data_IF_588757405946
#
_entry.id   IF_588757405946
#
_cell.length_a   1.000
_cell.length_b   1.000
_cell.length_c   1.000
_cell.angle_alpha   90.00
_cell.angle_beta   90.00
_cell.angle_gamma   90.00
#
_symmetry.space_group_name_H-M   'P 1'
#
loop_
_entity.id
_entity.type
_entity.pdbx_description
1 polymer ?
#
# COMPACT_ATOMS: atom_id res chain seq x y z
N UNK A 1 15.17 12.59 6.91
CA UNK A 1 13.82 11.95 7.32
C UNK A 1 13.92 10.98 7.61
N UNK A 2 14.39 9.74 8.16
CA UNK A 2 15.03 8.11 7.92
C UNK A 2 13.31 7.80 7.85
N UNK A 3 13.25 7.06 6.40
CA UNK A 3 12.23 5.66 7.04
C UNK A 3 12.71 4.74 7.30
N UNK A 4 12.28 4.09 8.17
CA UNK A 4 12.38 2.50 9.03
C UNK A 4 11.31 1.98 8.40
N UNK A 5 11.83 0.96 7.55
CA UNK A 5 11.49 -0.39 7.37
C UNK A 5 12.53 -1.10 8.71
N UNK A 6 11.15 -1.71 9.17
CA UNK A 6 11.37 -2.53 10.66
C UNK A 6 11.42 -4.21 9.51
N UNK A 7 12.56 -4.89 10.02
CA UNK A 7 12.47 -6.11 9.04
C UNK A 7 13.22 -6.77 10.07
N UNK A 8 12.33 -7.62 11.24
CA UNK A 8 12.74 -8.70 11.79
C UNK A 8 12.87 -10.08 10.77
N UNK A 9 14.35 -10.54 11.56
CA UNK A 9 15.46 -11.56 10.91
C UNK A 9 14.78 -12.82 11.53
N UNK A 10 14.17 -14.01 10.51
CA UNK A 10 13.79 -15.22 10.62
C UNK A 10 14.65 -16.37 10.49
N UNK A 11 15.03 -17.56 11.27
CA UNK A 11 15.85 -18.01 10.90
C UNK A 11 16.57 -18.39 10.20
N UNK A 12 17.99 -18.80 9.99
CA UNK A 12 18.66 -19.89 9.07
C UNK A 12 18.31 -21.56 9.27
N UNK A 13 17.51 -21.74 7.93
CA UNK A 13 17.26 -23.16 7.95
C UNK A 13 17.36 -23.41 6.36
N UNK A 14 18.51 -24.67 5.96
CA UNK A 14 19.01 -24.76 5.04
C UNK A 14 18.48 -24.63 3.57
N UNK A 15 17.43 -24.66 3.50
CA UNK A 15 16.41 -24.30 2.49
C UNK A 15 16.41 -22.70 2.00
N UNK A 16 17.35 -21.73 2.25
CA UNK A 16 17.31 -20.37 2.31
C UNK A 16 18.41 -20.33 1.49
N UNK A 17 19.42 -21.08 1.85
CA UNK A 17 20.53 -21.30 0.94
C UNK A 17 20.58 -21.53 0.04
N UNK A 18 19.86 -22.61 -0.29
CA UNK A 18 19.41 -23.10 -1.67
C UNK A 18 18.64 -22.06 -2.48
N UNK A 19 17.46 -21.29 -2.31
CA UNK A 19 16.73 -20.33 -2.79
C UNK A 19 17.59 -19.41 -3.38
N UNK A 20 18.61 -18.75 -2.28
CA UNK A 20 19.53 -17.83 -2.82
C UNK A 20 20.40 -17.44 -4.08
N UNK A 21 21.06 -19.38 -3.81
CA UNK A 21 21.66 -19.43 -5.14
C UNK A 21 21.12 -19.78 -6.10
N UNK A 22 19.85 -20.31 -6.54
CA UNK A 22 18.95 -19.98 -7.76
C UNK A 22 18.67 -18.37 -7.97
N UNK A 23 18.19 -18.15 -7.27
CA UNK A 23 17.90 -16.73 -7.45
C UNK A 23 19.43 -15.33 -8.32
N UNK A 24 20.50 -15.81 -7.42
CA UNK A 24 21.60 -15.96 -7.64
C UNK A 24 22.38 -15.53 -9.07
N UNK A 25 22.00 -16.87 -9.69
CA UNK A 25 22.29 -17.99 -11.04
C UNK A 25 21.74 -17.08 -11.97
N UNK A 26 20.21 -16.85 -11.81
CA UNK A 26 19.43 -16.37 -12.80
C UNK A 26 19.48 -14.86 -13.17
N UNK A 27 20.09 -13.68 -11.71
CA UNK A 27 20.45 -12.84 -11.52
C UNK A 27 21.97 -12.68 -12.66
N UNK A 28 22.53 -13.38 -12.42
CA UNK A 28 24.06 -13.42 -13.25
C UNK A 28 23.65 -13.51 -14.75
N UNK A 29 22.61 -14.93 -15.27
CA UNK A 29 22.28 -14.84 -16.69
C UNK A 29 22.16 -13.60 -17.57
N UNK A 30 21.18 -13.02 -16.77
CA UNK A 30 20.48 -11.21 -17.57
C UNK A 30 21.48 -10.23 -17.62
N UNK A 31 22.97 -10.23 -16.51
CA UNK A 31 23.85 -9.29 -17.23
C UNK A 31 24.49 -9.34 -18.40
N UNK A 32 24.42 -10.23 -18.97
CA UNK A 32 25.16 -10.50 -20.09
C UNK A 32 24.09 -10.46 -21.29
N UNK A 33 23.27 -10.27 -21.82
CA UNK A 33 22.28 -10.20 -23.05
C UNK A 33 21.68 -8.51 -22.57
N UNK A 34 21.75 -7.73 -23.01
CA UNK A 34 21.52 -6.32 -22.95
C UNK A 34 19.93 -5.90 -23.60
N UNK A 35 19.06 -6.99 -23.25
CA UNK A 35 17.56 -6.74 -23.24
C UNK A 35 17.29 -6.68 -21.90
N UNK A 36 16.63 -4.78 -21.67
CA UNK A 36 15.79 -4.94 -20.39
C UNK A 36 14.02 -5.54 -21.16
N UNK A 37 13.91 -6.27 -21.63
CA UNK A 37 12.46 -7.06 -21.47
C UNK A 37 12.19 -6.59 -19.85
N UNK A 38 11.03 -5.29 -19.94
CA UNK A 38 10.70 -5.23 -19.04
C UNK A 38 9.99 -6.68 -18.16
N UNK A 39 10.79 -6.65 -16.60
CA UNK A 39 10.02 -8.39 -16.31
C UNK A 39 8.86 -8.05 -15.56
N UNK A 40 7.38 -7.87 -15.99
CA UNK A 40 6.51 -8.40 -15.15
C UNK A 40 6.99 -9.14 -13.68
N UNK A 41 7.28 -8.61 -13.06
CA UNK A 41 7.18 -9.27 -11.36
C UNK A 41 6.08 -9.49 -11.05
N UNK A 42 5.17 -10.64 -11.89
CA UNK A 42 3.93 -11.45 -11.16
C UNK A 42 4.49 -11.82 -10.28
N UNK A 43 3.74 -11.08 -9.04
CA UNK A 43 3.32 -11.67 -8.00
C UNK A 43 3.61 -13.32 -7.77
N UNK A 44 4.21 -13.67 -7.44
CA UNK A 44 4.32 -14.97 -6.73
C UNK A 44 2.74 -15.79 -6.09
N UNK A 45 2.16 -16.52 -6.70
CA UNK A 45 0.84 -16.99 -6.31
C UNK A 45 1.62 -17.20 -4.58
N UNK A 46 0.37 -17.26 -4.23
CA UNK A 46 1.28 -18.27 -2.50
C UNK A 46 0.70 -19.60 -2.61
N UNK A 47 1.81 -20.13 -1.97
CA UNK A 47 2.03 -21.46 -1.89
C UNK A 47 1.23 -22.52 -0.95
N UNK A 48 -0.21 -21.75 0.31
CA UNK A 48 -0.93 -21.76 0.85
C UNK A 48 -2.12 -21.50 -0.13
N UNK A 49 -2.74 -21.57 -0.88
CA UNK A 49 -3.14 -21.24 -2.01
C UNK A 49 -4.19 -19.56 -1.52
N UNK A 50 -3.73 -18.59 -0.69
CA UNK A 50 -4.28 -17.50 -0.29
C UNK A 50 -4.04 -16.56 -1.10
N UNK A 51 -4.33 -15.50 -0.79
CA UNK A 51 -4.60 -14.03 -1.79
C UNK A 51 -3.69 -12.96 -1.32
N UNK A 52 -2.95 -12.12 -2.10
CA UNK A 52 -2.31 -10.36 -1.40
C UNK A 52 -3.75 -9.68 -1.78
N UNK A 53 -3.35 -8.76 -0.24
CA UNK A 53 -4.59 -7.62 -0.32
C UNK A 53 -3.63 -6.56 0.22
N UNK A 54 -4.34 -5.03 -0.47
CA UNK A 54 -3.30 -4.19 0.01
C UNK A 54 -4.35 -3.12 0.12
N UNK A 55 -3.58 -2.09 1.57
CA UNK A 55 -4.53 -0.76 1.92
C UNK A 55 -3.22 0.19 1.86
N UNK A 56 -3.62 1.08 0.57
CA UNK A 56 -2.40 2.53 0.36
C UNK A 56 -3.84 3.46 0.98
N UNK A 57 -2.82 4.62 1.69
CA UNK A 57 -3.07 5.61 2.61
C UNK A 57 -2.57 6.79 2.26
N UNK A 58 -2.76 7.90 2.09
CA UNK A 58 -2.27 9.25 2.06
C UNK A 58 -2.95 10.12 3.10
N UNK A 59 -2.10 9.88 4.02
CA UNK A 59 -2.73 10.90 5.72
C UNK A 59 -2.52 12.44 5.15
N UNK A 60 -2.29 12.77 4.11
CA UNK A 60 -2.25 14.32 4.04
C UNK A 60 -2.60 14.52 2.87
N UNK A 61 -3.16 16.32 2.56
CA UNK A 61 -3.66 16.51 1.73
C UNK A 61 -2.86 17.93 1.37
N UNK A 62 -3.12 19.32 0.63
CA UNK A 62 -2.97 20.36 -0.10
C UNK A 62 -1.41 20.10 -0.87
N UNK A 63 -1.39 20.85 -1.54
CA UNK A 63 -0.06 20.85 -2.08
C UNK A 63 1.17 20.83 -1.75
N UNK A 64 1.49 21.41 -0.79
CA UNK A 64 2.83 21.25 0.10
C UNK A 64 3.16 20.12 0.40
N UNK A 65 1.94 19.55 0.58
CA UNK A 65 1.77 17.18 0.75
C UNK A 65 2.06 16.47 -0.13
N UNK A 66 2.04 17.12 -1.72
CA UNK A 66 2.01 16.44 -3.02
C UNK A 66 2.87 15.03 -3.14
N UNK A 67 3.72 14.85 -2.47
CA UNK A 67 4.56 13.84 -2.37
C UNK A 67 3.74 12.88 -1.98
N UNK A 68 3.12 12.58 -0.88
CA UNK A 68 2.50 11.52 0.08
C UNK A 68 1.61 11.11 -1.06
N UNK A 69 0.70 12.20 -1.93
CA UNK A 69 -0.74 11.19 -2.47
C UNK A 69 0.04 11.19 -4.33
N UNK A 70 1.26 11.11 -4.29
CA UNK A 70 2.11 10.61 -5.26
C UNK A 70 2.55 9.20 -4.87
N UNK A 71 3.21 8.83 -3.90
CA UNK A 71 3.87 8.22 -2.88
C UNK A 71 2.72 6.82 -3.10
N UNK A 72 1.65 7.22 -3.07
CA UNK A 72 0.62 6.17 -2.93
C UNK A 72 0.24 5.87 -4.12
N UNK A 73 -0.37 6.58 -5.00
CA UNK A 73 -0.37 6.43 -6.68
C UNK A 73 0.45 5.84 -7.29
N UNK A 74 1.45 6.14 -6.59
CA UNK A 74 2.74 5.07 -7.43
C UNK A 74 2.86 3.57 -6.86
N UNK A 75 2.70 3.46 -5.47
CA UNK A 75 2.74 2.17 -5.58
C UNK A 75 1.35 1.66 -5.65
N UNK A 76 -0.06 2.11 -5.85
CA UNK A 76 -0.91 1.83 -6.63
C UNK A 76 -0.86 1.11 -8.16
N UNK A 77 0.29 2.04 -8.84
CA UNK A 77 0.92 1.56 -10.44
C UNK A 77 1.82 0.41 -10.41
N UNK A 78 2.66 0.09 -9.45
CA UNK A 78 3.59 -0.84 -9.29
C UNK A 78 2.40 -2.45 -8.88
N UNK A 79 1.31 -2.02 -7.69
CA UNK A 79 0.74 -3.37 -7.32
C UNK A 79 -0.35 -4.15 -8.16
N UNK A 80 -0.73 -2.56 -8.99
CA UNK A 80 -1.75 -3.26 -10.34
C UNK A 80 -1.17 -3.95 -11.59
N UNK A 81 0.25 -3.21 -11.96
CA UNK A 81 0.87 -3.91 -13.07
C UNK A 81 1.69 -5.47 -12.83
N UNK A 82 1.49 -5.22 -11.30
CA UNK A 82 2.12 -6.84 -11.02
C UNK A 82 0.88 -7.51 -10.64
N UNK A 83 -0.01 -7.39 -11.13
CA UNK A 83 -1.58 -8.75 -11.26
C UNK A 83 -2.47 -8.45 -9.60
N UNK A 84 -2.40 -7.31 -8.70
CA UNK A 84 -3.16 -7.29 -7.51
C UNK A 84 -4.39 -6.84 -8.49
N UNK A 85 -5.67 -7.41 -8.16
CA UNK A 85 -6.73 -6.94 -8.75
C UNK A 85 -7.26 -5.95 -8.01
N UNK A 86 -7.96 -5.06 -8.42
CA UNK A 86 -8.44 -3.58 -7.89
C UNK A 86 -9.36 -4.33 -6.88
N UNK A 87 -10.15 -5.01 -6.99
CA UNK A 87 -11.29 -5.77 -5.38
C UNK A 87 -10.54 -5.87 -4.33
N UNK A 88 -9.43 -6.08 -4.37
CA UNK A 88 -8.09 -6.79 -3.42
C UNK A 88 -7.19 -5.55 -2.75
N UNK A 89 -7.25 -4.02 -3.71
CA UNK A 89 -6.85 -3.33 -3.34
C UNK A 89 -7.67 -1.91 -2.92
N UNK A 90 -7.34 -1.54 -1.71
CA UNK A 90 -8.29 -0.16 -0.96
C UNK A 90 -6.96 0.87 -1.23
N UNK A 91 -7.75 2.07 -1.49
CA UNK A 91 -6.57 3.57 -1.81
C UNK A 91 -7.21 3.97 -1.02
N UNK A 92 -6.85 4.97 0.01
CA UNK A 92 -7.46 6.14 0.95
C UNK A 92 -6.79 7.39 0.36
N UNK A 93 -6.70 8.52 0.09
CA UNK A 93 -6.15 9.67 -0.72
C UNK A 93 -6.85 10.92 -0.55
N UNK A 94 -6.79 12.39 -0.08
CA UNK A 94 -7.77 13.30 -0.05
C UNK A 94 -8.14 13.51 -1.32
N UNK A 95 -7.31 13.07 -2.43
CA UNK A 95 -7.45 13.75 -3.70
C UNK A 95 -7.61 14.75 -4.06
N UNK A 96 -6.83 16.03 -3.60
CA UNK A 96 -6.53 17.25 -3.94
C UNK A 96 -5.88 17.57 -4.85
N UNK A 97 -4.62 16.94 -5.59
CA UNK A 97 -3.51 17.18 -5.80
C UNK A 97 -3.57 17.10 -7.50
N UNK A 98 -4.35 16.10 -8.52
CA UNK A 98 -4.09 15.95 -9.78
C UNK A 98 -4.52 17.77 -10.69
N UNK A 99 -6.57 18.04 -9.99
CA UNK A 99 -6.93 19.08 -10.33
C UNK A 99 -6.17 20.50 -9.28
N UNK A 100 -5.38 20.48 -8.35
CA UNK A 100 -5.31 21.30 -7.64
C UNK A 100 -4.83 22.77 -8.78
N UNK A 101 -5.28 24.03 -8.40
CA UNK A 101 -4.78 25.22 -8.73
C UNK A 101 -3.08 25.67 -9.13
N UNK A 102 -2.30 24.85 -8.40
CA UNK A 102 -0.86 25.06 -8.51
C UNK A 102 -0.33 23.89 -9.08
N UNK A 103 -1.15 22.96 -9.72
CA UNK A 103 -0.59 21.96 -10.75
C UNK A 103 -0.25 21.78 -11.53
N UNK A 104 0.60 22.66 -12.87
CA UNK A 104 0.80 23.04 -14.33
C UNK A 104 0.86 21.88 -15.26
N UNK A 105 0.00 20.79 -14.58
CA UNK A 105 -0.54 19.53 -15.57
C UNK A 105 -1.60 19.07 -14.74
N UNK A 106 -2.93 19.86 -15.00
CA UNK A 106 -3.99 19.10 -14.39
C UNK A 106 -4.46 17.92 -14.93
N UNK A 107 -4.79 16.88 -14.10
CA UNK A 107 -4.91 15.59 -14.47
C UNK A 107 -3.51 14.88 -13.88
N UNK A 108 -2.55 15.39 -13.60
CA UNK A 108 -1.21 14.55 -13.69
C UNK A 108 -0.76 14.49 -12.15
N UNK A 109 -0.37 13.67 -11.89
CA UNK A 109 0.46 13.16 -10.45
C UNK A 109 1.97 12.54 -11.40
N UNK A 110 2.94 13.08 -10.51
CA UNK A 110 4.42 12.35 -10.63
C UNK A 110 5.09 12.01 -9.73
N UNK A 111 6.04 10.78 -9.84
CA UNK A 111 6.30 10.63 -8.08
C UNK A 111 7.93 10.60 -7.87
N UNK A 112 8.68 11.06 -9.37
CA UNK A 112 9.81 11.47 -9.71
C UNK A 112 10.02 12.42 -10.80
N UNK A 113 11.17 13.38 -10.82
CA UNK A 113 11.16 14.31 -11.98
C UNK A 113 11.25 13.64 -13.22
N UNK A 114 10.80 14.13 -13.94
CA UNK A 114 10.46 13.29 -15.43
C UNK A 114 9.98 12.50 -15.54
N UNK A 115 8.82 11.81 -14.89
CA UNK A 115 8.35 10.36 -14.28
C UNK A 115 6.60 10.63 -15.42
N UNK A 116 6.77 9.46 -15.38
CA UNK A 116 5.22 9.23 -16.15
C UNK A 116 3.87 9.40 -14.95
N UNK A 117 2.59 9.74 -15.38
CA UNK A 117 1.78 9.69 -15.01
C UNK A 117 1.72 8.66 -14.07
N UNK A 118 1.60 8.62 -12.51
CA UNK A 118 1.33 7.74 -11.80
C UNK A 118 -0.63 8.05 -10.93
N UNK A 119 -1.16 8.61 -11.46
CA UNK A 119 -2.19 9.12 -11.01
C UNK A 119 -3.78 8.29 -11.41
N UNK A 120 -3.57 8.11 -13.19
CA UNK A 120 -4.00 7.39 -14.05
C UNK A 120 -4.21 6.13 -13.54
N UNK A 121 -6.16 6.30 -13.54
CA UNK A 121 -6.71 4.56 -13.10
C UNK A 121 -6.41 4.47 -11.58
N UNK A 122 -5.74 5.19 -10.56
CA UNK A 122 -5.69 5.23 -9.38
C UNK A 122 -7.05 4.97 -8.56
N UNK A 123 -7.77 3.52 -7.88
CA UNK A 123 -8.96 4.10 -6.58
C UNK A 123 -8.87 5.01 -6.22
N UNK A 124 -10.37 5.37 -5.97
CA UNK A 124 -10.99 6.15 -5.13
C UNK A 124 -11.76 5.54 -3.75
N UNK A 125 -11.03 4.76 -3.39
CA UNK A 125 -12.16 4.87 -1.97
C UNK A 125 -12.49 4.92 -1.20
N UNK A 126 -12.12 5.48 -0.54
CA UNK A 126 -12.24 6.59 0.12
C UNK A 126 -11.39 8.32 -0.20
N UNK A 127 -11.71 9.34 -0.63
CA UNK A 127 -11.37 10.35 -0.60
C UNK A 127 -11.90 11.60 0.31
N UNK A 128 -11.14 12.96 0.37
CA UNK A 128 -11.39 14.02 1.08
C UNK A 128 -11.78 13.55 2.62
N UNK A 129 -13.04 14.21 2.74
CA UNK A 129 -13.08 13.96 4.57
C UNK A 129 -13.45 12.57 4.49
N UNK A 130 -13.56 11.43 3.64
CA UNK A 130 -13.36 10.23 4.56
C UNK A 130 -12.25 9.63 4.85
N UNK A 131 -11.02 10.01 4.58
CA UNK A 131 -9.78 9.71 4.67
C UNK A 131 -9.36 10.48 5.89
N UNK A 132 -10.02 9.03 7.16
CA UNK A 132 -9.77 9.41 8.85
C UNK A 132 -9.32 7.96 9.22
N UNK A 133 -8.92 8.35 10.87
CA UNK A 133 -8.13 7.27 11.31
C UNK A 133 -9.53 6.46 11.84
N UNK A 134 -10.64 6.45 11.88
CA UNK A 134 -11.81 5.78 12.06
C UNK A 134 -12.18 4.55 10.64
N UNK A 135 -12.06 5.74 9.59
CA UNK A 135 -12.54 4.53 8.72
C UNK A 135 -10.91 3.43 8.10
N UNK A 136 -10.00 4.66 8.32
CA UNK A 136 -8.50 3.34 7.66
C UNK A 136 -8.73 2.35 8.93
N UNK A 137 -9.17 1.85 10.20
CA UNK A 137 -9.16 0.96 11.22
C UNK A 137 -10.22 0.10 10.78
N UNK A 138 -11.62 0.95 10.64
CA UNK A 138 -12.66 -0.35 10.09
C UNK A 138 -12.38 -0.72 8.91
N UNK A 139 -11.51 -0.46 7.89
CA UNK A 139 -10.94 -1.36 6.02
C UNK A 139 -10.21 -1.93 6.76
N UNK A 140 -8.85 -2.01 7.78
CA UNK A 140 -8.24 -2.57 7.95
C UNK A 140 -8.90 -4.05 8.51
N UNK A 141 -9.40 -3.62 9.56
CA UNK A 141 -10.12 -4.69 10.19
C UNK A 141 -11.56 -5.60 9.53
N UNK A 142 -11.55 -5.02 8.30
CA UNK A 142 -13.00 -5.45 7.53
C UNK A 142 -14.21 -5.44 8.36
N UNK A 143 -14.64 -4.11 8.79
CA UNK A 143 -15.68 -3.94 9.18
C UNK A 143 -16.15 -2.82 8.66
N UNK A 144 -17.33 -3.79 7.45
CA UNK A 144 -17.73 -3.22 6.05
C UNK A 144 -19.29 -2.27 6.55
N UNK A 145 -20.11 -3.10 7.73
CA UNK A 145 -21.18 -2.54 7.80
C UNK A 145 -20.86 -0.52 8.52
N UNK A 146 -19.75 -0.62 9.19
CA UNK A 146 -19.07 0.70 9.81
C UNK A 146 -18.84 1.72 9.05
N UNK A 147 -18.93 1.06 7.95
CA UNK A 147 -18.60 1.85 6.36
C UNK A 147 -19.52 2.41 5.93
N UNK A 148 -21.01 1.90 6.02
CA UNK A 148 -21.92 2.02 4.99
C UNK A 148 -22.21 3.94 4.59
N UNK A 149 -22.32 3.94 3.30
CA UNK A 149 -22.79 5.28 2.98
C UNK A 149 -21.49 6.09 2.78
N UNK A 150 -20.28 5.64 3.30
CA UNK A 150 -18.87 6.61 2.76
C UNK A 150 -18.10 5.66 2.21
N UNK A 151 -17.29 6.61 1.44
CA UNK A 151 -16.52 6.34 0.15
C UNK A 151 -17.08 5.61 -0.76
N UNK A 152 -16.26 4.18 -1.06
CA UNK A 152 -16.42 2.80 -1.73
C UNK A 152 -17.52 1.88 -1.14
N UNK A 153 -17.49 1.95 0.39
CA UNK A 153 -17.25 0.68 1.42
C UNK A 153 -16.34 -0.62 0.81
N UNK A 154 -15.00 0.08 0.59
CA UNK A 154 -14.65 -1.71 0.13
C UNK A 154 -13.69 -1.76 1.13
N UNK A 155 -13.62 -2.87 1.66
CA UNK A 155 -12.50 -3.05 3.01
C UNK A 155 -11.60 -4.25 2.74
N UNK A 156 -10.94 -4.52 3.77
CA UNK A 156 -9.69 -5.31 3.16
C UNK A 156 -10.54 -6.87 3.81
N UNK A 157 -10.82 -7.44 3.05
CA UNK A 157 -11.65 -8.88 3.21
C UNK A 157 -10.91 -10.35 3.21
N UNK A 158 -9.65 -9.93 3.84
CA UNK A 158 -9.04 -11.51 3.86
C UNK A 158 -9.04 -12.27 5.13
N UNK A 159 -8.86 -13.36 4.66
CA UNK A 159 -8.85 -14.74 5.74
C UNK A 159 -7.34 -15.19 5.89
N UNK A 160 -7.57 -16.34 6.47
CA UNK A 160 -6.23 -17.22 7.43
C UNK A 160 -5.08 -17.15 6.25
N UNK A 161 -4.88 -17.52 5.31
CA UNK A 161 -4.17 -17.60 4.25
C UNK A 161 -3.96 -16.63 3.33
N UNK A 162 -4.31 -15.58 3.75
CA UNK A 162 -3.97 -14.37 3.23
C UNK A 162 -2.89 -13.49 3.67
N UNK A 163 -1.92 -12.79 2.34
CA UNK A 163 -1.20 -11.81 2.98
C UNK A 163 -1.83 -9.98 2.58
N UNK A 164 -1.79 -9.20 3.84
CA UNK A 164 -2.05 -8.20 3.94
C UNK A 164 -1.01 -7.25 4.22
N UNK A 165 -0.95 -6.40 2.52
CA UNK A 165 0.20 -5.24 2.60
C UNK A 165 -0.65 -3.74 3.10
N UNK A 166 0.33 -3.04 4.03
CA UNK A 166 -0.30 -2.00 4.33
C UNK A 166 0.79 -0.99 4.24
N UNK A 167 0.95 0.05 3.21
CA UNK A 167 1.36 1.20 3.27
C UNK A 167 0.67 2.58 3.48
N UNK A 168 1.71 3.39 4.28
CA UNK A 168 1.14 4.80 4.75
C UNK A 168 2.16 5.45 4.62
N UNK A 169 1.86 6.28 4.18
CA UNK A 169 2.98 8.01 3.19
C UNK A 169 2.11 9.35 3.55
N UNK A 170 2.42 9.33 5.20
CA UNK A 170 2.48 10.59 5.45
C UNK A 170 3.63 11.07 6.62
N UNK A 171 3.61 12.28 7.24
CA UNK A 171 3.89 13.20 8.41
C UNK A 171 3.39 12.19 9.75
N UNK A 172 4.61 12.40 10.95
CA UNK A 172 4.52 11.36 11.75
C UNK A 172 5.17 11.91 13.15
N UNK A 173 4.72 11.76 14.38
CA UNK A 173 5.88 12.21 15.47
C UNK A 173 5.13 10.92 16.45
N UNK A 174 6.29 11.00 17.25
CA UNK A 174 6.35 9.67 18.50
C UNK A 174 5.15 9.44 18.78
N UNK A 175 4.33 8.30 18.95
CA UNK A 175 3.25 7.24 19.16
C UNK A 175 2.28 7.98 18.23
N UNK A 176 2.16 8.65 17.00
CA UNK A 176 1.46 9.17 16.47
C UNK A 176 1.30 8.84 14.79
N UNK A 177 0.24 8.81 13.53
CA UNK A 177 0.49 9.15 12.39
C UNK A 177 -0.63 10.34 12.06
N UNK A 178 -0.29 11.25 10.97
CA UNK A 178 -1.24 12.52 10.69
C UNK A 178 -2.15 11.28 9.73
N UNK A 179 -3.28 12.16 10.09
CA UNK A 179 -4.70 11.99 8.89
C UNK A 179 -4.47 13.59 8.73
N UNK A 180 -5.66 13.89 7.63
CA UNK A 180 -5.47 15.01 7.11
C UNK A 180 -6.23 16.33 7.86
N UNK A 181 -6.80 15.79 9.23
CA UNK A 181 -7.98 16.55 9.86
C UNK A 181 -7.45 16.11 11.67
N UNK A 182 -7.01 14.90 11.43
CA UNK A 182 -6.88 14.16 12.37
C UNK A 182 -5.59 13.37 13.01
N UNK A 183 -5.42 12.56 14.22
CA UNK A 183 -4.15 11.52 14.38
C UNK A 183 -4.57 9.89 14.44
N UNK A 184 -4.05 9.51 14.39
CA UNK A 184 -4.14 7.91 14.59
C UNK A 184 -3.14 7.57 15.49
N UNK A 185 -3.39 7.12 16.63
CA UNK A 185 -2.37 6.90 17.94
C UNK A 185 -2.02 5.32 17.65
N UNK A 186 -0.86 5.09 17.40
CA UNK A 186 -0.21 3.82 17.91
C UNK A 186 -1.01 2.83 18.85
N UNK A 187 -1.54 3.32 19.95
CA UNK A 187 -2.67 2.54 20.54
C UNK A 187 -3.41 1.69 19.75
N UNK A 188 -3.91 2.88 19.57
CA UNK A 188 -5.34 1.90 18.65
C UNK A 188 -4.85 1.22 17.31
N UNK A 189 -3.81 1.27 16.71
CA UNK A 189 -3.62 0.63 15.58
C UNK A 189 -2.77 -0.75 16.06
N UNK A 190 -2.08 -0.86 17.03
CA UNK A 190 -2.18 -1.78 18.20
C UNK A 190 -2.95 -2.50 17.63
N UNK A 191 -3.54 -2.19 18.72
CA UNK A 191 -5.42 -2.97 18.64
C UNK A 191 -6.15 -3.57 17.85
N UNK A 192 -6.09 -2.64 16.88
CA UNK A 192 -6.69 -2.84 15.49
C UNK A 192 -6.28 -4.56 14.82
N UNK A 193 -3.89 -4.56 14.84
CA UNK A 193 -3.85 -5.94 14.17
C UNK A 193 -3.84 -6.78 15.35
N UNK A 194 -3.69 -6.79 16.74
CA UNK A 194 -4.37 -7.74 17.79
C UNK A 194 -6.01 -7.92 17.20
N UNK A 195 -6.57 -7.82 17.37
CA UNK A 195 -7.69 -8.02 16.75
C UNK A 195 -8.07 -8.62 15.10
N UNK A 196 -7.04 -8.22 14.75
CA UNK A 196 -7.00 -8.96 13.32
C UNK A 196 -6.13 -9.96 13.61
N UNK A 197 -5.07 -10.22 14.27
CA UNK A 197 -4.05 -11.26 14.46
C UNK A 197 -5.37 -12.72 15.41
N UNK A 198 -6.38 -12.41 16.69
CA UNK A 198 -7.15 -12.97 17.76
C UNK A 198 -8.20 -13.74 16.33
N UNK A 199 -8.31 -13.09 15.40
CA UNK A 199 -9.41 -13.47 14.19
C UNK A 199 -8.80 -13.90 12.86
N UNK A 200 -7.94 -13.95 13.25
CA UNK A 200 -6.94 -14.90 12.19
C UNK A 200 -7.38 -14.00 10.48
N UNK A 201 -7.72 -12.91 10.69
CA UNK A 201 -7.44 -12.19 9.63
C UNK A 201 -6.45 -12.05 8.28
N UNK A 202 -5.48 -12.64 8.50
CA UNK A 202 -4.29 -12.85 7.78
C UNK A 202 -2.90 -13.84 8.36
N UNK A 203 -2.37 -14.33 7.29
CA UNK A 203 -1.06 -14.87 7.06
C UNK A 203 -0.02 -14.21 7.01
N UNK A 204 0.46 -13.29 6.50
CA UNK A 204 1.69 -12.21 7.03
C UNK A 204 1.10 -10.75 6.47
#
# INVERSE_FOLDING_TARGET
MYNFAVSIPFGNSDHHQIMLKVLSSVLALLMTSGHYLGLEINLPELENGGVHWALLVAGSNTWSNYRHQADICHAYQVLHKNGIPDERIVVMMYDDIAHNNMNPEPGKVINKPNGVNVYEGVLKDYTGDDVTPSVFLNVLQGKKEALEGRGSGKVIASGPQDNVFVYFADHGAPGIIAFPSEYLHASQLHTAIMNMHEQKRYNK
#
